data_IF_275861416877
#
_entry.id   IF_275861416877
#
_cell.length_a   1.000
_cell.length_b   1.000
_cell.length_c   1.000
_cell.angle_alpha   90.00
_cell.angle_beta   90.00
_cell.angle_gamma   90.00
#
_symmetry.space_group_name_H-M   'P 1'
#
loop_
_entity.id
_entity.type
_entity.pdbx_description
1 polymer ?
#
# COMPACT_ATOMS: atom_id res chain seq x y z
N UNK A 1 -5.85 -24.14 0.01
CA UNK A 1 -6.70 -23.96 1.17
C UNK A 1 -7.28 -22.07 0.27
N UNK A 2 -8.55 -22.26 0.88
CA UNK A 2 -9.16 -20.87 0.68
C UNK A 2 -8.89 -20.00 2.08
N UNK A 3 -7.29 -18.76 1.44
CA UNK A 3 -6.45 -18.17 2.79
C UNK A 3 -8.01 -16.94 2.82
N UNK A 4 -9.05 -17.07 2.89
CA UNK A 4 -10.15 -16.00 3.44
C UNK A 4 -9.84 -16.13 4.74
N UNK A 5 -9.53 -14.41 5.24
CA UNK A 5 -9.51 -14.24 6.57
C UNK A 5 -11.21 -13.75 6.99
N UNK A 6 -11.98 -13.48 7.93
CA UNK A 6 -12.99 -12.71 7.88
C UNK A 6 -12.76 -12.12 9.70
N UNK A 7 -12.57 -10.92 10.25
CA UNK A 7 -12.50 -10.29 11.35
C UNK A 7 -13.58 -9.04 11.60
N UNK A 8 -14.04 -9.61 13.14
CA UNK A 8 -15.23 -8.80 13.39
C UNK A 8 -14.87 -8.10 14.59
N UNK A 9 -15.31 -6.52 14.66
CA UNK A 9 -15.31 -5.94 16.30
C UNK A 9 -15.81 -6.14 17.23
N UNK A 10 -15.54 -6.13 18.05
CA UNK A 10 -16.39 -6.51 19.63
C UNK A 10 -17.91 -6.16 19.80
N UNK A 11 -18.03 -5.41 19.01
CA UNK A 11 -19.38 -4.80 18.65
C UNK A 11 -20.30 -5.44 17.87
N UNK A 12 -19.53 -6.11 16.59
CA UNK A 12 -20.20 -5.92 15.71
C UNK A 12 -20.62 -5.17 14.52
N UNK A 13 -20.29 -3.78 14.88
CA UNK A 13 -20.30 -2.94 14.15
C UNK A 13 -19.48 -2.70 13.18
N UNK A 14 -18.54 -3.73 12.74
CA UNK A 14 -17.84 -3.83 11.97
C UNK A 14 -17.35 -5.10 11.44
N UNK A 15 -16.76 -5.16 10.14
CA UNK A 15 -16.22 -6.77 9.69
C UNK A 15 -14.65 -5.93 8.68
N UNK A 16 -13.78 -6.87 8.96
CA UNK A 16 -13.09 -7.11 7.61
C UNK A 16 -12.76 -8.11 6.73
N UNK A 17 -12.46 -8.50 5.72
CA UNK A 17 -12.53 -9.57 4.62
C UNK A 17 -11.14 -9.26 3.99
N UNK A 18 -10.10 -10.19 4.31
CA UNK A 18 -9.11 -10.42 3.75
C UNK A 18 -8.51 -11.56 3.02
N UNK A 19 -8.69 -11.89 1.86
CA UNK A 19 -7.81 -12.37 0.72
C UNK A 19 -6.81 -12.90 0.25
N UNK A 20 -5.81 -13.76 0.76
CA UNK A 20 -4.31 -14.07 0.96
C UNK A 20 -3.69 -12.57 1.37
N UNK A 21 -4.31 -12.53 2.23
CA UNK A 21 -3.26 -10.95 3.21
C UNK A 21 -4.15 -9.86 2.57
N UNK A 22 -4.59 -9.32 0.74
CA UNK A 22 -5.09 -8.27 0.40
C UNK A 22 -6.40 -8.19 1.62
N UNK A 23 -6.69 -6.93 1.68
CA UNK A 23 -7.61 -6.35 2.22
C UNK A 23 -9.04 -6.11 0.82
N UNK A 24 -10.05 -7.10 1.04
CA UNK A 24 -10.77 -6.66 0.64
C UNK A 24 -12.12 -6.34 0.24
N UNK A 25 -12.51 -6.02 2.01
CA UNK A 25 -13.70 -5.54 2.14
C UNK A 25 -13.31 -4.61 3.60
N UNK A 26 -13.66 -3.57 4.10
CA UNK A 26 -13.84 -3.46 5.29
C UNK A 26 -14.98 -2.63 5.66
N UNK A 27 -16.39 -2.83 5.99
CA UNK A 27 -17.63 -2.98 6.00
C UNK A 27 -17.34 -2.18 7.79
N UNK A 28 -18.17 -1.23 7.94
CA UNK A 28 -18.53 -0.29 8.70
C UNK A 28 -20.36 -0.09 9.03
N UNK A 29 -20.77 -0.23 10.11
CA UNK A 29 -21.80 -0.11 10.06
C UNK A 29 -23.13 -0.36 8.39
N UNK A 30 -22.66 -1.64 7.90
CA UNK A 30 -23.20 -1.95 6.67
C UNK A 30 -22.62 -0.77 5.43
N UNK A 31 -22.17 -0.30 5.29
CA UNK A 31 -20.83 0.81 4.48
C UNK A 31 -20.11 0.34 4.38
N UNK A 32 -19.43 -0.04 3.13
CA UNK A 32 -18.66 -0.72 2.31
C UNK A 32 -17.10 0.59 1.55
N UNK A 33 -16.46 0.30 2.46
CA UNK A 33 -15.45 1.56 2.68
C UNK A 33 -14.08 0.74 1.41
N UNK A 34 -13.88 -0.04 0.85
CA UNK A 34 -13.26 -0.72 0.09
C UNK A 34 -13.05 -0.52 -1.32
N UNK A 35 -12.98 -0.31 -2.03
CA UNK A 35 -13.31 -0.51 -3.52
C UNK A 35 -13.30 -2.19 -3.88
N UNK A 36 -13.72 -2.46 -4.38
CA UNK A 36 -14.42 -3.84 -4.66
C UNK A 36 -13.68 -4.34 -6.30
N UNK A 37 -13.26 -5.44 -6.24
CA UNK A 37 -12.69 -5.85 -7.60
C UNK A 37 -13.76 -6.18 -7.96
N UNK A 38 -13.66 -6.52 -9.89
CA UNK A 38 -14.53 -5.85 -10.54
C UNK A 38 -15.55 -4.68 -10.54
N UNK A 39 -15.68 -3.75 -10.07
CA UNK A 39 -15.92 -2.85 -10.43
C UNK A 39 -14.89 -1.80 -11.71
N UNK A 40 -15.42 -0.79 -11.94
CA UNK A 40 -14.20 0.40 -13.30
C UNK A 40 -13.57 0.41 -11.84
N UNK A 41 -12.02 0.71 -12.41
CA UNK A 41 -10.92 1.49 -11.80
C UNK A 41 -10.17 0.23 -11.63
N UNK A 42 -9.13 -0.02 -10.40
CA UNK A 42 -8.03 -0.97 -10.24
C UNK A 42 -8.45 -2.16 -10.07
N UNK A 43 -7.76 -3.38 -10.46
CA UNK A 43 -8.39 -4.68 -10.54
C UNK A 43 -7.81 -5.39 -9.26
N UNK A 44 -7.26 -4.42 -8.23
CA UNK A 44 -7.16 -5.19 -6.51
C UNK A 44 -8.01 -4.09 -6.30
N UNK A 45 -7.65 -4.06 -4.25
CA UNK A 45 -8.01 -3.36 -3.39
C UNK A 45 -6.98 -2.58 -2.63
N UNK A 46 -5.70 -3.68 -2.70
CA UNK A 46 -4.56 -3.30 -1.51
C UNK A 46 -3.55 -4.01 -2.20
N UNK A 47 -2.48 -3.69 -2.02
CA UNK A 47 -0.68 -4.12 -1.84
C UNK A 47 0.18 -3.57 -1.53
N UNK A 48 1.28 -3.80 -1.05
CA UNK A 48 2.21 -3.30 -0.52
C UNK A 48 3.41 -3.31 -1.67
N UNK A 49 3.76 -2.09 -1.94
CA UNK A 49 5.05 -1.94 -2.30
C UNK A 49 6.31 -1.88 -1.48
N UNK A 50 7.35 -2.77 -2.01
CA UNK A 50 8.28 -2.95 -1.54
C UNK A 50 9.51 -4.30 -2.32
N UNK A 51 10.21 -4.44 -2.24
CA UNK A 51 11.80 -2.86 -1.84
C UNK A 51 11.67 -1.62 -2.42
N UNK A 52 10.63 -1.54 -3.23
CA UNK A 52 10.85 -0.32 -4.05
C UNK A 52 8.91 0.02 -4.34
N UNK A 53 8.98 1.25 -4.04
CA UNK A 53 7.99 2.13 -4.75
C UNK A 53 7.65 2.02 -6.56
N UNK A 54 8.81 2.52 -6.77
CA UNK A 54 8.57 2.65 -7.81
C UNK A 54 8.26 4.29 -8.97
N UNK A 55 7.90 4.80 -9.91
CA UNK A 55 8.45 3.32 -10.95
C UNK A 55 9.98 3.51 -11.45
N UNK A 56 10.42 2.14 -12.33
CA UNK A 56 11.97 1.79 -11.91
C UNK A 56 12.38 1.93 -14.06
N UNK A 57 11.25 2.52 -14.80
CA UNK A 57 11.57 2.21 -16.16
C UNK A 57 12.54 3.28 -16.57
N UNK A 58 12.69 4.18 -16.33
CA UNK A 58 13.77 5.48 -15.98
C UNK A 58 14.82 4.46 -16.07
N UNK A 59 15.40 4.02 -14.74
CA UNK A 59 16.46 3.03 -14.31
C UNK A 59 16.55 1.78 -15.29
N UNK A 60 15.91 2.20 -16.28
CA UNK A 60 15.84 0.52 -16.96
C UNK A 60 15.66 -1.13 -16.27
N UNK A 61 15.09 -0.41 -15.16
CA UNK A 61 14.19 -1.53 -14.05
C UNK A 61 15.67 -1.97 -13.35
N UNK A 62 16.61 -1.54 -13.30
CA UNK A 62 17.89 -1.43 -12.32
C UNK A 62 17.72 -0.46 -11.04
N UNK A 63 17.69 -1.21 -9.79
CA UNK A 63 18.44 -0.30 -8.47
C UNK A 63 19.20 -0.97 -8.29
N UNK A 64 19.94 0.19 -7.55
CA UNK A 64 21.69 0.10 -7.40
C UNK A 64 21.53 -0.18 -5.84
N UNK A 65 22.37 -1.11 -5.52
CA UNK A 65 22.12 -1.21 -3.87
C UNK A 65 23.80 -1.32 -3.19
N UNK A 66 24.41 -0.86 -2.29
CA UNK A 66 25.50 -1.78 -1.97
C UNK A 66 26.12 -2.74 -2.19
N UNK A 67 25.35 -3.75 -2.26
CA UNK A 67 25.34 -5.46 -2.90
C UNK A 67 25.50 -5.46 -4.30
N UNK A 68 25.68 -4.12 -4.79
CA UNK A 68 25.16 -4.28 -6.93
C UNK A 68 24.29 -4.40 -7.13
N UNK A 69 23.71 -4.32 -8.36
CA UNK A 69 22.39 -3.87 -8.98
C UNK A 69 21.34 -5.36 -9.37
N UNK A 70 20.50 -5.11 -9.14
CA UNK A 70 19.33 -5.79 -9.16
C UNK A 70 17.85 -5.07 -10.18
N UNK A 71 17.28 -5.94 -10.73
CA UNK A 71 16.37 -5.97 -11.39
C UNK A 71 15.21 -6.26 -10.01
N UNK A 72 14.36 -4.80 -10.35
CA UNK A 72 12.81 -4.36 -9.64
C UNK A 72 12.36 -3.74 -10.75
N UNK A 73 11.10 -3.93 -10.42
CA UNK A 73 9.77 -3.62 -11.83
C UNK A 73 8.68 -2.54 -10.54
N UNK A 74 8.25 -1.88 -11.08
CA UNK A 74 7.41 -1.12 -10.35
C UNK A 74 6.34 -1.53 -9.13
N UNK A 75 6.61 -1.29 -7.73
CA UNK A 75 5.91 -2.22 -6.65
C UNK A 75 6.62 -2.63 -5.87
N UNK A 76 7.90 -2.99 -6.70
CA UNK A 76 8.79 -3.80 -6.06
C UNK A 76 8.44 -5.88 -6.18
N UNK A 77 9.63 -6.36 -5.42
CA UNK A 77 8.93 -7.66 -5.77
C UNK A 77 8.06 -8.57 -4.41
N UNK A 78 7.87 -7.95 -3.68
CA UNK A 78 6.96 -8.20 -2.34
C UNK A 78 5.26 -8.53 -2.69
N UNK A 79 5.19 -7.85 -3.96
CA UNK A 79 3.87 -8.54 -4.41
C UNK A 79 3.66 -9.82 -4.79
N UNK A 80 4.59 -10.10 -5.08
CA UNK A 80 4.89 -11.65 -6.24
C UNK A 80 5.02 -12.84 -4.96
N UNK A 81 5.61 -12.55 -3.66
CA UNK A 81 5.64 -13.23 -2.51
C UNK A 81 3.71 -13.50 -1.85
N UNK A 82 4.17 -14.92 -1.83
CA UNK A 82 2.60 -15.20 -0.92
C UNK A 82 3.01 -15.18 0.34
N UNK A 83 1.22 -14.92 1.27
CA UNK A 83 1.37 -14.71 2.38
C UNK A 83 1.39 -15.96 3.51
N UNK A 84 1.47 -16.17 4.32
CA UNK A 84 1.42 -17.04 5.21
C UNK A 84 0.73 -16.48 6.49
N UNK A 85 -0.41 -17.25 6.99
CA UNK A 85 -0.89 -16.73 8.28
C UNK A 85 0.09 -17.14 9.58
N UNK A 86 0.49 -16.62 10.41
CA UNK A 86 1.06 -16.36 11.71
C UNK A 86 0.37 -16.79 12.74
N UNK A 87 -0.99 -16.08 12.69
CA UNK A 87 -1.72 -15.74 14.12
C UNK A 87 -2.89 -15.39 13.65
N UNK A 88 -4.44 -15.76 13.93
CA UNK A 88 -5.36 -14.77 13.70
C UNK A 88 -6.47 -15.22 15.55
N UNK A 89 -7.00 -13.99 15.30
CA UNK A 89 -8.28 -14.44 16.26
C UNK A 89 -9.08 -13.89 15.87
N UNK A 90 -10.67 -13.66 16.47
CA UNK A 90 -11.94 -12.81 16.27
C UNK A 90 -11.70 -11.60 15.73
N UNK A 91 -10.63 -10.90 16.10
CA UNK A 91 -10.71 -9.09 15.45
C UNK A 91 -9.08 -9.17 15.08
N UNK A 92 -8.33 -10.02 14.96
CA UNK A 92 -6.96 -9.74 14.44
C UNK A 92 -6.26 -10.66 13.81
N UNK A 93 -5.42 -10.75 12.83
CA UNK A 93 -5.10 -11.46 12.15
C UNK A 93 -3.36 -11.31 11.72
N UNK A 94 -2.40 -12.19 11.67
CA UNK A 94 -0.76 -11.48 11.35
C UNK A 94 -0.77 -12.59 10.23
N UNK A 95 -0.54 -12.02 9.50
CA UNK A 95 0.49 -11.92 7.77
C UNK A 95 1.72 -12.29 7.77
N UNK A 96 2.69 -12.94 7.13
CA UNK A 96 3.93 -13.21 6.75
C UNK A 96 4.35 -13.58 5.42
N UNK A 97 5.03 -12.83 5.01
CA UNK A 97 6.08 -12.81 3.98
C UNK A 97 7.86 -12.93 4.14
N UNK A 98 8.36 -14.23 3.47
CA UNK A 98 9.99 -14.50 3.87
C UNK A 98 10.25 -14.25 2.42
N UNK A 99 11.44 -13.58 2.55
CA UNK A 99 12.27 -13.72 0.85
C UNK A 99 13.94 -14.09 1.41
N UNK A 100 14.44 -15.20 0.80
CA UNK A 100 15.79 -15.37 0.92
C UNK A 100 17.03 -14.37 -0.28
N UNK A 101 17.67 -13.70 0.17
CA UNK A 101 18.56 -12.70 -0.95
C UNK A 101 19.02 -14.30 -1.72
N UNK A 102 19.02 -12.74 -3.07
CA UNK A 102 19.45 -13.51 -4.55
C UNK A 102 18.11 -14.61 -5.04
N UNK A 103 17.11 -14.74 -4.44
CA UNK A 103 16.21 -15.60 -4.92
C UNK A 103 15.83 -14.71 -5.93
N UNK A 104 15.65 -15.65 -7.26
CA UNK A 104 15.05 -14.63 -8.45
C UNK A 104 13.25 -15.13 -8.82
N UNK A 105 12.84 -14.42 -8.56
CA UNK A 105 11.33 -14.17 -8.68
C UNK A 105 10.48 -14.11 -9.74
N UNK A 106 9.67 -14.79 -10.73
CA UNK A 106 8.57 -14.22 -11.41
C UNK A 106 8.01 -12.99 -11.55
N UNK A 107 7.98 -12.24 -12.04
CA UNK A 107 7.27 -10.76 -12.63
C UNK A 107 6.16 -11.07 -13.17
N UNK A 108 5.05 -10.90 -12.69
CA UNK A 108 3.33 -11.39 -13.24
C UNK A 108 3.21 -10.18 -14.27
N UNK A 109 4.05 -9.29 -14.14
CA UNK A 109 3.63 -8.44 -15.16
C UNK A 109 4.71 -8.15 -17.00
N UNK A 110 5.47 -9.49 -16.71
CA UNK A 110 6.26 -10.02 -18.02
C UNK A 110 5.00 -11.14 -18.63
N UNK A 111 5.39 -10.89 -20.23
CA UNK A 111 6.42 -10.15 -21.07
C UNK A 111 5.18 -8.86 -21.31
N UNK A 112 3.69 -8.90 -20.82
CA UNK A 112 2.46 -7.81 -21.40
C UNK A 112 2.57 -5.99 -21.00
N UNK A 113 3.51 -6.25 -19.92
CA UNK A 113 3.15 -5.25 -19.17
C UNK A 113 4.78 -4.25 -18.48
N UNK A 114 5.86 -5.64 -18.76
CA UNK A 114 7.22 -5.28 -18.28
C UNK A 114 7.98 -6.12 -19.18
N UNK A 115 9.52 -5.42 -19.86
CA UNK A 115 9.99 -6.26 -20.34
C UNK A 115 11.52 -7.47 -19.84
N UNK A 116 10.96 -7.07 -18.40
CA UNK A 116 12.08 -7.70 -16.77
C UNK A 116 11.00 -9.26 -16.13
N UNK A 117 11.78 -10.24 -17.00
CA UNK A 117 11.40 -11.52 -16.36
C UNK A 117 11.14 -11.81 -15.03
N UNK A 118 12.68 -11.69 -14.62
CA UNK A 118 12.89 -12.17 -13.23
C UNK A 118 13.23 -10.66 -12.20
N UNK A 119 12.95 -10.61 -11.23
CA UNK A 119 13.36 -9.73 -9.87
C UNK A 119 13.89 -10.05 -9.04
N UNK A 120 14.96 -9.71 -8.57
CA UNK A 120 15.81 -10.06 -7.48
C UNK A 120 15.86 -9.06 -6.26
N UNK A 121 16.14 -9.59 -4.89
CA UNK A 121 16.97 -8.38 -3.97
C UNK A 121 18.27 -9.23 -3.20
N UNK A 122 19.25 -8.48 -2.86
CA UNK A 122 20.21 -8.58 -1.90
C UNK A 122 20.27 -9.13 -0.85
N UNK A 123 19.36 -8.56 -0.24
CA UNK A 123 18.75 -8.99 1.28
C UNK A 123 17.86 -9.75 1.61
N UNK A 124 18.49 -10.68 2.78
CA UNK A 124 16.92 -11.76 3.69
C UNK A 124 16.41 -10.83 4.35
N UNK A 125 14.76 -11.14 3.98
CA UNK A 125 13.79 -10.00 4.78
C UNK A 125 12.55 -11.10 5.13
N UNK A 126 11.97 -10.56 6.56
CA UNK A 126 10.72 -11.02 6.62
C UNK A 126 9.90 -9.50 6.49
N UNK A 127 8.56 -10.15 6.07
CA UNK A 127 7.58 -9.05 6.04
C UNK A 127 6.39 -9.62 7.02
N UNK A 128 5.84 -8.66 7.64
CA UNK A 128 4.39 -8.77 8.42
C UNK A 128 3.66 -7.75 8.48
N UNK A 129 2.61 -8.43 7.74
CA UNK A 129 1.45 -7.60 7.85
C UNK A 129 -0.01 -7.89 8.50
N UNK A 130 0.43 -7.12 10.09
CA UNK A 130 -0.62 -7.50 11.30
C UNK A 130 -1.60 -6.17 10.81
N UNK A 131 -3.03 -6.84 11.24
CA UNK A 131 -4.23 -6.16 11.45
C UNK A 131 -5.22 -6.50 12.60
N UNK A 132 -5.42 -5.35 13.07
CA UNK A 132 -6.02 -5.06 14.03
C UNK A 132 -7.36 -4.49 13.79
N UNK A 133 -8.30 -5.50 14.16
CA UNK A 133 -9.87 -4.38 13.97
C UNK A 133 -10.89 -3.90 15.29
N UNK A 134 -10.58 -2.74 15.44
CA UNK A 134 -11.47 -2.51 17.04
C UNK A 134 -12.81 -2.17 16.47
N UNK A 135 -13.19 -1.25 17.36
CA UNK A 135 -14.89 -0.83 17.24
C UNK A 135 -14.84 0.37 16.56
N UNK A 136 -13.79 0.98 16.01
CA UNK A 136 -13.41 2.37 15.92
C UNK A 136 -12.67 2.76 14.79
N UNK A 137 -11.80 1.93 14.49
CA UNK A 137 -10.84 1.81 13.55
C UNK A 137 -10.45 0.59 13.02
N UNK A 138 -9.64 0.55 12.06
CA UNK A 138 -8.47 -0.45 11.35
C UNK A 138 -7.20 -0.38 11.78
N UNK A 139 -6.46 -1.18 12.32
CA UNK A 139 -5.04 -0.62 12.43
C UNK A 139 -4.43 -1.71 11.78
N UNK A 140 -3.14 -1.38 10.61
CA UNK A 140 -2.69 -2.17 9.65
C UNK A 140 -1.26 -1.92 10.28
N UNK A 141 -0.56 -2.65 10.73
CA UNK A 141 1.74 -2.67 10.93
C UNK A 141 2.45 -3.67 9.96
N UNK A 142 2.93 -2.65 9.44
CA UNK A 142 4.01 -3.34 8.79
C UNK A 142 5.63 -3.27 9.75
N UNK A 143 5.75 -4.73 9.94
CA UNK A 143 7.43 -5.07 10.09
C UNK A 143 8.24 -5.33 9.24
N UNK A 144 9.15 -4.97 8.99
CA UNK A 144 10.59 -5.84 8.06
C UNK A 144 11.94 -6.64 8.97
N UNK A 145 11.92 -7.37 8.74
CA UNK A 145 12.59 -7.68 9.65
C UNK A 145 13.78 -7.79 8.52
N UNK A 146 14.97 -7.52 8.70
CA UNK A 146 16.06 -7.86 7.87
C UNK A 146 17.49 -7.70 8.27
N UNK A 147 18.36 -7.81 7.63
CA UNK A 147 19.95 -7.28 7.82
C UNK A 147 20.45 -5.34 8.15
N UNK A 148 20.79 -4.68 9.03
CA UNK A 148 21.50 -3.52 9.38
C UNK A 148 21.71 -3.03 7.67
N UNK A 149 20.91 -1.56 7.56
CA UNK A 149 21.97 -1.49 6.27
C UNK A 149 21.32 -1.81 4.71
N UNK A 150 20.37 -2.33 4.95
CA UNK A 150 19.21 -2.92 3.72
C UNK A 150 18.79 -1.74 3.09
N UNK A 151 18.73 -0.97 2.07
CA UNK A 151 18.26 -0.16 1.67
C UNK A 151 16.67 -0.46 1.09
N UNK A 152 15.66 0.60 1.19
CA UNK A 152 14.50 0.10 1.00
C UNK A 152 13.57 1.46 0.71
N UNK A 153 12.67 1.53 -0.66
CA UNK A 153 11.24 2.09 0.24
C UNK A 153 10.06 1.34 0.73
N UNK A 154 9.00 1.63 1.21
CA UNK A 154 7.54 1.00 1.66
C UNK A 154 6.72 2.08 1.57
N UNK A 155 5.27 1.36 0.73
CA UNK A 155 4.21 2.20 0.11
C UNK A 155 3.36 1.08 0.58
N UNK A 156 2.22 1.58 1.02
CA UNK A 156 0.95 1.07 1.23
C UNK A 156 -0.22 1.44 0.09
N UNK A 157 -1.10 0.31 -0.65
CA UNK A 157 -1.66 1.05 -1.85
C UNK A 157 -2.97 0.31 -1.66
N UNK A 158 -3.66 0.98 -0.68
CA UNK A 158 -5.38 0.82 -0.25
C UNK A 158 -6.02 1.63 -1.74
N UNK A 159 -7.41 1.05 -1.74
CA UNK A 159 -8.26 1.45 -2.62
C UNK A 159 -9.53 2.17 -1.83
N UNK A 160 -10.04 2.99 -1.87
CA UNK A 160 -11.35 3.26 -1.26
C UNK A 160 -12.51 3.53 -2.22
N UNK A 161 -13.90 2.80 -1.96
CA UNK A 161 -14.39 3.42 -2.61
C UNK A 161 -15.28 5.16 -2.31
N UNK A 162 -15.53 5.54 -3.29
CA UNK A 162 -16.27 7.08 -4.31
C UNK A 162 -17.32 6.48 -3.78
N UNK A 163 -18.08 7.34 -3.55
CA UNK A 163 -19.67 7.50 -4.19
C UNK A 163 -19.86 7.59 -6.08
N UNK A 164 -19.08 8.31 -6.58
CA UNK A 164 -18.84 8.56 -8.09
C UNK A 164 -19.63 10.02 -8.01
N UNK A 165 -19.72 11.32 -7.02
CA UNK A 165 -19.85 12.19 -7.46
C UNK A 165 -19.11 13.46 -7.05
N UNK A 166 -19.08 14.31 -8.02
CA UNK A 166 -17.74 14.92 -7.75
C UNK A 166 -17.16 16.30 -6.64
N UNK A 167 -18.56 15.64 -5.16
CA UNK A 167 -17.89 16.66 -3.89
C UNK A 167 -17.28 16.26 -2.91
N UNK A 168 -16.54 14.34 -3.70
CA UNK A 168 -15.77 13.93 -2.43
C UNK A 168 -14.29 14.68 -2.84
N UNK A 169 -13.68 15.08 -1.38
CA UNK A 169 -12.50 15.59 -1.58
C UNK A 169 -11.33 15.01 -0.54
N UNK A 170 -10.37 15.43 -0.26
CA UNK A 170 -9.26 14.45 -0.03
C UNK A 170 -8.97 15.78 0.80
N UNK A 171 -8.86 16.08 2.01
CA UNK A 171 -8.27 17.15 2.76
C UNK A 171 -6.76 16.66 3.97
N UNK A 172 -5.90 17.42 3.65
CA UNK A 172 -4.78 17.10 4.35
C UNK A 172 -3.94 18.84 4.61
N UNK A 173 -3.22 18.83 5.97
CA UNK A 173 -2.71 19.76 6.06
C UNK A 173 -3.14 21.20 5.65
N UNK A 174 -4.44 21.71 5.63
CA UNK A 174 -5.44 22.53 5.65
C UNK A 174 -5.51 22.67 4.12
N UNK A 175 -5.68 21.81 3.08
CA UNK A 175 -5.22 22.19 1.60
C UNK A 175 -6.89 20.90 1.53
N UNK A 176 -7.83 21.01 0.80
CA UNK A 176 -8.71 20.51 0.04
C UNK A 176 -8.12 20.22 -1.17
N UNK A 177 -8.04 19.05 -1.92
CA UNK A 177 -8.01 18.39 -2.75
C UNK A 177 -8.86 17.78 -3.81
N UNK A 178 -9.53 18.23 -4.59
CA UNK A 178 -10.78 17.44 -5.37
C UNK A 178 -10.29 16.20 -6.26
N UNK A 179 -11.07 15.66 -6.36
CA UNK A 179 -11.22 14.18 -7.06
C UNK A 179 -10.54 14.43 -8.83
N UNK A 180 -11.15 15.57 -9.46
CA UNK A 180 -10.97 16.01 -10.59
C UNK A 180 -9.56 16.29 -10.93
N UNK A 181 -9.19 17.07 -9.67
CA UNK A 181 -7.50 17.50 -9.79
C UNK A 181 -6.23 16.17 -9.39
N UNK A 182 -6.79 14.70 -8.95
CA UNK A 182 -6.05 14.14 -8.68
C UNK A 182 -6.03 13.26 -9.96
N UNK A 183 -7.29 13.24 -11.16
CA UNK A 183 -7.02 12.40 -12.10
C UNK A 183 -6.63 13.30 -13.07
N UNK A 184 -6.23 14.65 -12.99
CA UNK A 184 -5.55 15.16 -13.58
C UNK A 184 -4.20 14.77 -14.17
N UNK A 185 -3.32 13.98 -12.98
CA UNK A 185 -2.20 13.55 -13.22
C UNK A 185 -2.43 11.82 -14.03
N UNK A 186 -3.16 11.67 -14.63
CA UNK A 186 -3.37 10.65 -15.15
C UNK A 186 -2.40 9.20 -14.51
N UNK A 187 -1.74 8.82 -15.03
CA UNK A 187 -0.74 7.31 -14.39
C UNK A 187 0.68 8.21 -13.59
N UNK A 188 0.99 9.43 -12.99
CA UNK A 188 0.98 9.65 -12.53
C UNK A 188 0.79 10.18 -10.94
N UNK A 189 0.85 9.31 -9.45
CA UNK A 189 0.02 9.68 -8.53
C UNK A 189 0.22 11.14 -8.30
N UNK A 190 -0.93 11.62 -7.53
CA UNK A 190 -0.73 12.99 -6.63
C UNK A 190 0.16 13.21 -5.58
N UNK A 191 0.74 13.74 -5.41
CA UNK A 191 1.93 14.14 -4.02
C UNK A 191 1.11 14.80 -3.16
N UNK A 192 1.03 13.85 -1.47
CA UNK A 192 1.06 14.72 -0.45
C UNK A 192 1.57 15.27 0.35
N UNK A 193 2.59 15.97 0.47
CA UNK A 193 4.07 15.13 1.04
C UNK A 193 4.17 16.17 2.78
N UNK A 194 4.93 15.31 3.54
CA UNK A 194 5.30 16.43 4.83
C UNK A 194 4.23 16.03 5.85
N UNK A 195 3.31 15.07 5.33
CA UNK A 195 1.88 14.66 6.35
C UNK A 195 2.14 13.47 6.62
N UNK A 196 1.90 13.08 8.24
CA UNK A 196 1.25 11.79 8.66
C UNK A 196 -0.57 11.45 9.11
N UNK A 197 -1.13 12.56 8.25
CA UNK A 197 -2.65 12.47 7.98
C UNK A 197 -3.21 13.07 7.31
N UNK A 198 -4.48 12.52 6.75
CA UNK A 198 -5.16 12.47 6.03
C UNK A 198 -6.50 12.50 5.64
N UNK A 199 -7.64 12.44 5.21
CA UNK A 199 -8.94 12.54 5.53
C UNK A 199 -9.67 12.37 4.12
N UNK A 200 -10.55 11.37 3.46
CA UNK A 200 -11.55 11.28 3.01
C UNK A 200 -12.69 12.16 3.10
N UNK A 201 -13.15 13.08 2.79
CA UNK A 201 -14.35 13.62 3.00
C UNK A 201 -15.60 13.37 1.78
N UNK A 202 -16.79 12.87 2.14
CA UNK A 202 -17.90 12.32 1.11
C UNK A 202 -19.18 13.18 1.69
N UNK A 203 -19.59 13.50 1.19
CA UNK A 203 -20.43 14.60 0.50
C UNK A 203 -21.79 13.48 1.96
N UNK A 204 -22.05 11.72 1.69
CA UNK A 204 -22.72 11.05 2.07
C UNK A 204 -21.72 9.70 2.25
N UNK A 205 -22.15 9.47 3.40
CA UNK A 205 -21.91 8.24 3.66
C UNK A 205 -20.81 8.33 4.74
N UNK A 206 -20.01 7.33 4.75
CA UNK A 206 -18.55 7.79 6.18
C UNK A 206 -17.61 8.46 5.64
N UNK A 207 -17.12 9.24 6.58
CA UNK A 207 -15.81 9.86 5.83
C UNK A 207 -14.86 9.17 6.66
N UNK A 208 -13.51 8.88 6.00
CA UNK A 208 -12.24 8.18 6.22
C UNK A 208 -11.12 8.91 7.20
N UNK A 209 -10.41 9.28 8.05
CA UNK A 209 -9.52 9.75 8.26
C UNK A 209 -8.67 8.47 8.20
N UNK A 210 -7.26 8.84 8.00
CA UNK A 210 -6.10 7.87 7.52
C UNK A 210 -5.05 8.26 8.13
N UNK A 211 -4.41 8.02 9.25
CA UNK A 211 -3.35 8.53 10.04
C UNK A 211 -1.90 6.83 10.27
N UNK A 212 -0.89 7.46 10.00
CA UNK A 212 0.24 6.91 9.90
C UNK A 212 1.76 6.84 10.50
N UNK A 213 2.27 6.22 11.18
CA UNK A 213 3.53 6.82 11.69
C UNK A 213 4.83 5.59 10.95
N UNK A 214 5.71 6.18 10.60
CA UNK A 214 6.51 5.76 9.87
C UNK A 214 6.48 6.53 8.35
N UNK A 215 5.39 6.39 7.90
CA UNK A 215 5.20 7.66 7.06
C UNK A 215 5.02 8.47 7.14
N UNK A 216 5.10 9.36 6.35
CA UNK A 216 4.84 10.68 5.68
C UNK A 216 4.87 11.50 4.50
N UNK A 217 4.17 10.88 4.08
CA UNK A 217 3.90 11.44 2.57
C UNK A 217 2.64 10.49 2.22
N UNK A 218 2.03 10.75 1.36
CA UNK A 218 0.92 10.32 0.70
C UNK A 218 1.07 10.14 -1.11
N UNK A 219 0.82 9.06 -1.74
CA UNK A 219 0.35 9.37 -3.05
C UNK A 219 -1.31 9.36 -3.32
N UNK A 220 -1.98 10.25 -3.85
CA UNK A 220 -3.41 9.69 -4.90
C UNK A 220 -3.35 9.73 -5.74
N UNK A 221 -4.03 8.38 -6.02
CA UNK A 221 -4.73 7.83 -7.20
C UNK A 221 -5.69 7.24 -7.39
N UNK A 222 -6.44 7.48 -8.78
CA UNK A 222 -7.88 7.15 -8.90
C UNK A 222 -8.23 7.24 -10.86
N UNK A 223 -7.94 6.01 -11.32
CA UNK A 223 -8.38 5.78 -12.39
C UNK A 223 -9.96 6.32 -13.09
N UNK A 224 -10.64 6.20 -12.48
CA UNK A 224 -12.27 5.96 -12.21
C UNK A 224 -12.72 6.79 -11.23
N UNK A 225 -14.09 7.16 -11.76
CA UNK A 225 -14.80 7.74 -9.94
C UNK A 225 -15.33 7.49 -9.14
N UNK A 226 -15.49 5.69 -8.89
CA UNK A 226 -15.32 4.87 -8.34
C UNK A 226 -15.03 5.21 -7.57
N UNK A 227 -13.44 5.62 -7.74
CA UNK A 227 -12.58 4.83 -5.94
C UNK A 227 -11.38 6.09 -6.18
N UNK A 228 -10.62 5.80 -4.83
CA UNK A 228 -9.61 6.35 -4.62
C UNK A 228 -8.54 5.51 -3.81
N UNK A 229 -7.14 5.38 -4.12
CA UNK A 229 -5.76 4.98 -3.62
C UNK A 229 -5.90 6.18 -3.14
N UNK A 230 -5.74 6.07 -2.06
CA UNK A 230 -4.72 7.47 -0.98
C UNK A 230 -3.78 6.40 -0.33
N UNK A 231 -2.00 6.57 -0.68
CA UNK A 231 -1.22 5.37 -0.89
C UNK A 231 -0.10 5.85 0.69
N UNK A 232 -0.34 5.35 1.54
CA UNK A 232 0.73 6.06 2.67
C UNK A 232 2.45 5.18 2.23
N UNK A 233 3.33 6.58 2.13
CA UNK A 233 4.57 6.26 0.93
C UNK A 233 5.75 6.76 2.05
N UNK A 234 7.12 6.07 2.14
CA UNK A 234 8.57 7.00 2.45
C UNK A 234 8.47 7.72 2.13
N UNK A 235 8.87 7.65 0.80
CA UNK A 235 9.82 8.87 -0.38
C UNK A 235 8.45 8.81 -1.25
N UNK A 236 8.49 9.91 -2.29
CA UNK A 236 7.51 10.52 -3.12
C UNK A 236 8.70 9.66 -4.30
N UNK A 237 8.11 8.92 -5.41
CA UNK A 237 8.96 7.98 -6.09
C UNK A 237 9.62 8.95 -7.76
N UNK A 238 8.40 10.01 -7.66
CA UNK A 238 8.31 11.09 -9.03
C UNK A 238 9.51 12.41 -9.04
N UNK A 239 9.71 12.33 -7.51
CA UNK A 239 10.58 13.48 -7.34
C UNK A 239 12.24 13.33 -8.45
N UNK A 240 12.65 14.15 -8.87
CA UNK A 240 13.81 14.11 -9.85
C UNK A 240 13.43 13.35 -11.03
N UNK A 241 12.47 13.53 -11.87
CA UNK A 241 12.31 12.89 -13.23
C UNK A 241 11.80 11.82 -13.27
N UNK A 242 11.13 11.15 -12.17
CA UNK A 242 10.46 9.62 -12.15
C UNK A 242 12.27 8.27 -12.05
N UNK A 243 13.41 8.95 -11.94
CA UNK A 243 14.56 8.28 -11.50
C UNK A 243 14.69 7.78 -9.91
N UNK A 244 14.72 6.22 -9.38
CA UNK A 244 15.10 5.92 -8.79
C UNK A 244 16.32 6.54 -7.88
N UNK A 245 16.31 7.08 -7.10
CA UNK A 245 18.34 7.97 -6.64
C UNK A 245 17.98 7.31 -5.13
N UNK A 246 19.55 7.41 -4.77
CA UNK A 246 19.49 6.87 -3.26
C UNK A 246 19.21 7.61 -2.24
N UNK A 247 18.68 9.16 -2.27
CA UNK A 247 18.03 9.51 -1.59
C UNK A 247 16.59 9.22 -1.15
N UNK A 248 15.80 8.27 -2.10
CA UNK A 248 14.63 8.07 -1.94
C UNK A 248 14.32 6.94 -1.16
N UNK A 249 15.48 6.00 -0.64
CA UNK A 249 15.49 4.44 0.29
C UNK A 249 15.45 5.14 1.82
N UNK A 250 15.12 4.68 2.47
CA UNK A 250 15.58 4.30 3.73
C UNK A 250 16.56 3.15 4.20
N UNK A 251 17.27 3.56 5.00
CA UNK A 251 18.02 2.40 5.42
C UNK A 251 17.97 1.76 7.12
N UNK A 252 17.48 0.27 6.75
CA UNK A 252 17.37 -0.19 7.72
C UNK A 252 17.79 -0.69 8.90
N UNK A 253 17.51 -0.37 9.65
CA UNK A 253 18.13 -0.69 11.33
C UNK A 253 18.21 -2.39 11.99
N UNK A 254 17.46 -3.21 11.01
CA UNK A 254 17.52 -4.78 11.40
C UNK A 254 15.94 -4.91 11.78
N UNK A 255 14.93 -3.51 12.20
CA UNK A 255 13.98 -4.25 12.37
C UNK A 255 13.00 -2.82 12.39
N UNK A 256 12.69 -2.84 10.84
CA UNK A 256 11.47 -1.01 11.04
C UNK A 256 9.96 -1.52 10.84
N UNK A 257 8.99 -0.57 11.73
CA UNK A 257 7.87 -0.68 11.90
C UNK A 257 7.53 0.41 11.30
N UNK A 258 6.00 0.34 10.72
CA UNK A 258 5.19 0.95 10.02
C UNK A 258 3.63 0.90 10.33
N UNK A 259 2.73 2.12 10.52
CA UNK A 259 1.56 1.58 10.92
C UNK A 259 0.78 2.89 9.95
N UNK A 260 -0.33 2.31 9.73
CA UNK A 260 -1.54 2.88 9.16
C UNK A 260 -2.77 2.81 9.80
N UNK A 261 -3.33 3.91 10.32
CA UNK A 261 -4.86 3.56 11.06
C UNK A 261 -5.74 4.23 10.16
N UNK A 262 -7.23 4.13 9.74
CA UNK A 262 -8.30 3.92 9.09
C UNK A 262 -9.56 4.17 9.77
N UNK A 263 -10.03 5.22 10.41
CA UNK A 263 -11.01 5.93 11.31
C UNK A 263 -11.78 6.28 10.56
N UNK A 264 -13.13 5.09 10.16
CA UNK A 264 -14.45 5.80 9.27
C UNK A 264 -15.44 6.83 10.93
N UNK A 265 -15.73 8.04 10.30
CA UNK A 265 -16.23 8.42 10.94
C UNK A 265 -17.86 9.38 10.44
#
# INVERSE_FOLDING_TARGET
MNNLVVLHSLDNTASVTLEKGELVSYLKNNEELIHQKGNPGWRNSDTEMFPIIGPSKENKFIVTTPKGNYNQDQHGLLRELDYSIENQTKNTCVFKKKYAAYTAIENSKFPEKSPIKLVSWPYNFTFKKSIALTNSSLKITFEISTEKGMPFMLGYHPAFMLNGNSNEVVTSNSQEISIPEIQKGGDTAFPVLNTSEISLVKKNGLNLKIQTKGFHNFMLWTPATNMLCIEPITAYPYTGGKMLSKELFNISNGVDVFEVEITPY
#
